data_IF_170331038411
#
_entry.id   IF_170331038411
#
_cell.length_a   1.000
_cell.length_b   1.000
_cell.length_c   1.000
_cell.angle_alpha   90.00
_cell.angle_beta   90.00
_cell.angle_gamma   90.00
#
_symmetry.space_group_name_H-M   'P 1'
#
loop_
_entity.id
_entity.type
_entity.pdbx_description
1 polymer ?
#
# COMPACT_ATOMS: atom_id res chain seq x y z
N UNK A 1 4.07 -24.28 28.40
CA UNK A 1 4.47 -23.17 27.63
C UNK A 1 3.79 -22.88 26.68
N UNK A 2 2.76 -21.59 26.99
CA UNK A 2 2.06 -21.48 25.42
C UNK A 2 3.12 -20.89 24.25
N UNK A 3 3.13 -21.72 23.15
CA UNK A 3 4.32 -20.93 22.03
C UNK A 3 3.75 -19.55 21.56
N UNK A 4 4.00 -18.38 22.36
CA UNK A 4 3.80 -17.41 21.77
C UNK A 4 3.70 -17.18 20.33
N UNK A 5 2.32 -16.97 19.65
CA UNK A 5 2.53 -16.88 18.16
C UNK A 5 3.01 -16.08 17.86
N UNK A 6 4.19 -16.00 16.88
CA UNK A 6 4.61 -15.41 16.39
C UNK A 6 4.17 -14.36 15.41
N UNK A 7 3.95 -13.32 16.07
CA UNK A 7 2.67 -11.92 14.95
C UNK A 7 3.33 -11.43 14.10
N UNK A 8 4.84 -11.47 13.74
CA UNK A 8 5.62 -10.83 12.63
C UNK A 8 4.73 -10.95 11.29
N UNK A 9 4.53 -12.50 11.20
CA UNK A 9 4.16 -12.79 9.71
C UNK A 9 2.71 -12.74 9.27
N UNK A 10 2.05 -12.68 10.55
CA UNK A 10 0.72 -12.25 10.52
C UNK A 10 0.40 -10.37 10.27
N UNK A 11 1.37 -10.04 10.93
CA UNK A 11 0.81 -8.31 10.78
C UNK A 11 1.22 -8.02 8.95
N UNK A 12 1.65 -8.32 8.47
CA UNK A 12 2.39 -8.03 6.88
C UNK A 12 0.59 -8.21 6.24
N UNK A 13 0.32 -9.27 5.75
CA UNK A 13 -0.68 -9.81 4.93
C UNK A 13 -2.29 -8.93 5.59
N UNK A 14 -1.68 -8.51 7.20
CA UNK A 14 -3.48 -8.10 7.61
C UNK A 14 -3.11 -6.43 6.90
N UNK A 15 -1.94 -5.40 7.22
CA UNK A 15 -1.66 -4.36 7.09
C UNK A 15 -1.71 -3.77 5.25
N UNK A 16 -1.15 -4.86 4.98
CA UNK A 16 -1.40 -4.91 2.97
C UNK A 16 -3.48 -4.94 2.92
N UNK A 17 -3.65 -5.90 3.65
CA UNK A 17 -5.49 -6.11 3.07
C UNK A 17 -6.08 -4.58 3.81
N UNK A 18 -5.59 -3.96 4.71
CA UNK A 18 -6.57 -2.49 5.03
C UNK A 18 -5.75 -1.78 4.64
N UNK A 19 -4.96 -1.81 3.65
CA UNK A 19 -4.57 -0.62 2.94
C UNK A 19 -4.93 -0.67 1.90
N UNK A 20 -4.98 -2.08 1.20
CA UNK A 20 -5.65 -2.10 -0.01
C UNK A 20 -7.42 -2.22 -0.27
N UNK A 21 -7.97 -2.38 1.06
CA UNK A 21 -9.38 -2.12 1.13
C UNK A 21 -9.47 -0.07 1.43
N UNK A 22 -8.84 0.52 2.03
CA UNK A 22 -8.83 1.87 2.01
C UNK A 22 -8.82 2.00 0.75
N UNK A 23 -7.95 1.49 -0.10
CA UNK A 23 -7.44 2.48 -1.70
C UNK A 23 -8.56 1.77 -2.38
N UNK A 24 -8.80 0.65 -2.30
CA UNK A 24 -10.35 -0.08 -2.81
C UNK A 24 -11.36 0.89 -2.87
N UNK A 25 -11.97 1.19 -1.97
CA UNK A 25 -13.17 1.80 -1.39
C UNK A 25 -13.03 3.56 -2.01
N UNK A 26 -11.99 3.96 -1.53
CA UNK A 26 -11.86 5.51 -2.10
C UNK A 26 -11.67 5.45 -3.42
N UNK A 27 -11.18 4.86 -4.18
CA UNK A 27 -11.05 4.36 -5.67
C UNK A 27 -12.85 4.55 -6.53
N UNK A 28 -13.67 3.35 -5.52
CA UNK A 28 -14.98 3.38 -5.75
C UNK A 28 -15.92 4.63 -5.77
N UNK A 29 -15.48 4.90 -4.36
CA UNK A 29 -15.92 6.01 -3.99
C UNK A 29 -15.97 7.43 -4.93
N UNK A 30 -14.50 7.83 -5.56
CA UNK A 30 -14.22 8.12 -6.58
C UNK A 30 -14.89 7.72 -8.04
N UNK A 31 -15.12 6.91 -8.15
CA UNK A 31 -16.24 6.61 -9.34
C UNK A 31 -17.45 7.03 -9.38
N UNK A 32 -18.01 6.26 -8.40
CA UNK A 32 -19.65 6.42 -7.94
C UNK A 32 -19.87 8.48 -8.31
N UNK A 33 -18.36 9.37 -7.37
CA UNK A 33 -18.35 10.70 -8.24
C UNK A 33 -18.19 10.92 -9.53
N UNK A 34 -18.14 10.13 -10.48
CA UNK A 34 -18.13 10.44 -11.98
C UNK A 34 -16.41 10.97 -12.61
N UNK A 35 -15.99 10.52 -11.36
CA UNK A 35 -14.41 10.91 -11.75
C UNK A 35 -13.53 9.47 -12.07
N UNK A 36 -12.91 9.53 -13.44
CA UNK A 36 -12.41 8.16 -14.06
C UNK A 36 -10.80 8.24 -13.08
N UNK A 37 -10.82 7.26 -12.33
CA UNK A 37 -9.34 7.31 -11.83
C UNK A 37 -8.56 6.59 -12.74
N UNK A 38 -7.35 7.28 -13.62
CA UNK A 38 -6.53 6.37 -14.64
C UNK A 38 -5.30 6.58 -14.50
N UNK A 39 -4.95 5.08 -13.39
CA UNK A 39 -3.45 4.40 -13.04
C UNK A 39 -2.24 4.80 -14.03
N UNK A 40 -1.84 6.16 -13.88
CA UNK A 40 -0.58 6.34 -14.81
C UNK A 40 0.44 5.39 -14.45
N UNK A 41 1.14 4.46 -16.24
CA UNK A 41 2.24 3.95 -15.68
C UNK A 41 3.47 3.48 -14.81
N UNK A 42 3.76 4.92 -14.18
CA UNK A 42 4.45 5.10 -13.11
C UNK A 42 3.93 5.16 -11.57
N UNK A 43 2.60 5.10 -11.09
CA UNK A 43 2.07 4.49 -10.71
C UNK A 43 1.53 2.97 -10.33
N UNK A 44 2.38 1.97 -11.34
CA UNK A 44 2.45 1.06 -11.64
C UNK A 44 3.55 0.57 -11.61
N UNK A 45 4.09 0.93 -12.07
CA UNK A 45 5.89 0.66 -11.41
C UNK A 45 6.23 0.70 -9.82
N UNK A 46 5.56 1.96 -9.24
CA UNK A 46 6.00 2.15 -7.71
C UNK A 46 4.99 1.21 -7.23
N UNK A 47 3.65 0.79 -7.83
CA UNK A 47 3.14 -0.23 -7.11
C UNK A 47 3.63 -1.63 -6.58
N UNK A 48 4.32 -1.77 -8.10
CA UNK A 48 5.25 -3.59 -8.22
C UNK A 48 6.20 -3.77 -7.25
N UNK A 49 7.14 -2.11 -7.36
CA UNK A 49 8.20 -1.96 -6.28
C UNK A 49 7.42 -2.61 -5.03
N UNK A 50 6.37 -1.98 -4.48
CA UNK A 50 6.23 -1.61 -3.26
C UNK A 50 5.70 -3.14 -3.04
N UNK A 51 5.12 -3.73 -3.81
CA UNK A 51 4.56 -5.54 -3.61
C UNK A 51 6.18 -6.08 -3.28
N UNK A 52 6.76 -5.67 -4.29
CA UNK A 52 8.04 -6.56 -3.91
C UNK A 52 8.85 -6.18 -2.83
N UNK A 53 9.27 -5.36 -2.47
CA UNK A 53 9.94 -5.10 -1.14
C UNK A 53 8.88 -5.32 -0.03
N UNK A 54 7.16 -5.54 -0.25
CA UNK A 54 6.62 -5.89 1.05
C UNK A 54 6.52 -7.90 1.38
N UNK A 55 6.57 -8.42 0.29
CA UNK A 55 6.94 -9.51 -0.34
C UNK A 55 8.21 -10.05 0.38
N UNK A 56 8.95 -9.06 -0.11
CA UNK A 56 10.52 -9.64 0.47
C UNK A 56 10.58 -9.39 2.37
N UNK A 57 10.11 -8.49 3.06
CA UNK A 57 9.83 -8.18 4.18
C UNK A 57 9.39 -9.30 4.99
N UNK A 58 7.83 -10.10 4.05
CA UNK A 58 7.37 -11.50 4.71
C UNK A 58 8.12 -12.56 4.19
N UNK A 59 9.02 -12.40 3.06
CA UNK A 59 9.56 -14.01 3.03
C UNK A 59 11.13 -14.08 3.89
N UNK A 60 11.58 -12.69 4.02
CA UNK A 60 12.79 -12.81 4.74
C UNK A 60 12.66 -13.40 6.11
N UNK A 61 11.60 -13.29 6.43
CA UNK A 61 10.74 -14.20 7.80
C UNK A 61 10.97 -15.37 7.79
N UNK A 62 10.06 -16.34 6.61
CA UNK A 62 9.79 -17.23 6.85
C UNK A 62 10.53 -18.16 6.72
N UNK A 63 12.01 -17.81 6.46
CA UNK A 63 13.47 -19.09 6.83
C UNK A 63 13.54 -19.50 8.08
N UNK A 64 13.22 -18.23 8.52
CA UNK A 64 13.67 -18.29 10.15
C UNK A 64 12.49 -19.74 10.89
N UNK A 65 11.34 -19.42 10.16
CA UNK A 65 10.16 -20.26 10.53
C UNK A 65 10.65 -21.43 10.47
N UNK A 66 11.35 -21.64 9.01
CA UNK A 66 11.39 -23.19 8.51
C UNK A 66 11.96 -23.71 9.11
N UNK A 67 13.10 -23.19 9.81
CA UNK A 67 14.59 -23.22 10.07
C UNK A 67 14.53 -23.49 11.42
N UNK A 68 13.23 -23.79 12.36
CA UNK A 68 13.17 -23.27 13.77
C UNK A 68 13.99 -22.23 14.64
N UNK A 69 14.85 -21.54 14.10
CA UNK A 69 15.38 -20.47 14.67
C UNK A 69 15.60 -19.36 15.47
N UNK A 70 16.39 -19.26 16.73
CA UNK A 70 15.66 -18.26 17.25
C UNK A 70 14.86 -17.08 16.84
N UNK A 71 14.12 -16.27 16.94
CA UNK A 71 13.42 -15.67 16.56
C UNK A 71 14.51 -13.85 15.97
N UNK A 72 14.32 -14.18 14.83
CA UNK A 72 15.01 -12.68 14.26
C UNK A 72 14.04 -11.75 14.52
N UNK A 73 14.51 -10.25 14.49
CA UNK A 73 13.48 -9.08 14.84
C UNK A 73 12.90 -8.90 13.20
N UNK A 74 12.25 -9.34 13.02
CA UNK A 74 11.20 -8.44 12.57
C UNK A 74 11.34 -7.15 11.68
N UNK A 75 11.68 -7.31 10.27
CA UNK A 75 12.18 -6.03 9.41
C UNK A 75 10.50 -5.37 9.73
N UNK A 76 10.33 -4.70 10.21
CA UNK A 76 9.21 -3.61 10.58
C UNK A 76 9.45 -2.15 9.33
N UNK A 77 10.84 -1.93 9.45
CA UNK A 77 10.69 -0.84 8.42
C UNK A 77 10.70 -0.76 7.32
N UNK A 78 11.21 -2.32 7.01
CA UNK A 78 11.12 -2.63 5.46
C UNK A 78 9.29 -2.48 4.93
N UNK A 79 9.01 -3.00 5.98
CA UNK A 79 7.30 -3.40 5.56
C UNK A 79 6.57 -1.64 5.74
N UNK A 80 7.28 -1.22 6.87
CA UNK A 80 6.35 0.62 6.70
C UNK A 80 6.54 1.72 5.26
N UNK A 81 8.26 1.04 4.77
CA UNK A 81 9.21 1.60 3.68
C UNK A 81 7.70 1.14 2.27
N UNK A 82 7.20 -0.05 2.12
CA UNK A 82 6.77 -0.37 1.36
C UNK A 82 4.96 0.30 1.61
N UNK A 83 4.83 0.40 2.57
CA UNK A 83 3.25 0.79 2.74
C UNK A 83 3.45 2.26 2.58
N UNK A 84 4.08 2.35 2.69
CA UNK A 84 4.46 4.60 2.69
C UNK A 84 5.04 4.36 1.27
N UNK A 85 5.27 3.49 0.39
CA UNK A 85 5.31 3.50 -1.24
C UNK A 85 4.31 3.60 -1.64
N UNK A 86 3.63 2.37 -1.29
CA UNK A 86 1.65 2.15 -1.67
C UNK A 86 0.68 2.98 -1.58
N UNK A 87 1.14 3.83 -0.19
CA UNK A 87 0.19 5.47 -0.25
C UNK A 87 0.88 6.47 -1.33
N UNK A 88 2.13 6.65 -1.61
CA UNK A 88 2.45 7.70 -2.39
C UNK A 88 2.33 6.84 -3.91
N UNK A 89 2.28 5.89 -3.86
CA UNK A 89 2.28 5.11 -5.33
C UNK A 89 0.54 5.74 -5.62
N UNK A 90 -0.54 5.96 -4.94
CA UNK A 90 -1.99 6.06 -4.38
C UNK A 90 -1.86 7.01 -4.88
N UNK A 91 -1.76 8.33 -3.96
CA UNK A 91 -1.95 9.80 -3.67
C UNK A 91 -1.49 10.22 -4.83
N UNK A 92 0.01 10.22 -6.00
CA UNK A 92 0.03 10.91 -6.52
C UNK A 92 -0.60 11.03 -7.68
N UNK A 93 -1.47 10.21 -8.33
CA UNK A 93 -2.57 10.28 -9.33
C UNK A 93 -3.79 10.63 -8.77
N UNK A 94 -4.02 10.60 -7.33
CA UNK A 94 -5.34 10.97 -6.96
C UNK A 94 -5.12 12.73 -6.71
N UNK A 95 -4.07 13.27 -6.52
CA UNK A 95 -3.79 14.78 -6.41
C UNK A 95 -3.76 15.25 -7.68
N UNK A 96 -3.52 14.67 -8.64
CA UNK A 96 -3.47 15.18 -9.90
C UNK A 96 -5.18 15.12 -10.20
N UNK A 97 -5.79 13.78 -10.15
CA UNK A 97 -7.87 14.00 -10.00
C UNK A 97 -7.77 14.95 -9.65
N UNK A 98 -7.89 15.81 -8.28
CA UNK A 98 -8.36 16.75 -7.65
C UNK A 98 -7.99 17.73 -7.95
N UNK A 99 -6.52 18.28 -8.05
CA UNK A 99 -5.65 19.53 -8.67
C UNK A 99 -6.61 20.00 -10.16
N UNK A 100 -6.72 18.93 -11.03
CA UNK A 100 -7.86 19.20 -12.14
C UNK A 100 -8.89 19.71 -12.20
N UNK A 101 -9.68 19.62 -11.12
CA UNK A 101 -10.90 19.97 -11.14
C UNK A 101 -10.95 20.90 -9.91
N UNK A 102 -10.24 21.41 -9.31
CA UNK A 102 -9.91 22.66 -8.83
C UNK A 102 -9.83 24.03 -9.51
N UNK A 103 -8.86 23.60 -10.61
CA UNK A 103 -8.36 24.47 -11.66
C UNK A 103 -9.87 24.85 -12.82
N UNK A 104 -10.76 23.78 -13.17
CA UNK A 104 -11.84 23.79 -13.63
C UNK A 104 -13.19 24.30 -13.36
N UNK A 105 -13.25 24.24 -11.67
CA UNK A 105 -14.72 25.04 -11.01
C UNK A 105 -14.41 26.45 -11.28
N UNK A 106 -12.96 27.34 -11.38
CA UNK A 106 -12.73 28.56 -11.19
C UNK A 106 -13.09 28.94 -12.60
N UNK A 107 -12.79 28.09 -13.53
CA UNK A 107 -13.23 28.71 -15.00
C UNK A 107 -14.31 29.11 -14.92
N UNK A 108 -15.71 28.40 -14.53
CA UNK A 108 -16.73 28.44 -14.68
C UNK A 108 -17.61 30.04 -13.58
N UNK A 109 -17.05 30.66 -13.04
CA UNK A 109 -16.83 31.58 -12.14
C UNK A 109 -16.62 33.20 -13.07
N UNK A 110 -15.47 33.07 -13.61
CA UNK A 110 -15.80 34.06 -14.68
C UNK A 110 -15.95 34.51 -15.85
#
# INVERSE_FOLDING_TARGET
MIPVPWIGPVISPVAVSAVMIIIGYSITKLYFKGRHFKPTLFSWILASVATCMVLFSFMHDLDATLRLQPPRPYLYWLLISGLTLYAWAYLHPFCKTKIFKRSWNLSEHF
#
